data_IF_268061078830
#
_entry.id   IF_268061078830
#
_cell.length_a   1.000
_cell.length_b   1.000
_cell.length_c   1.000
_cell.angle_alpha   90.00
_cell.angle_beta   90.00
_cell.angle_gamma   90.00
#
_symmetry.space_group_name_H-M   'P 1'
#
loop_
_entity.id
_entity.type
_entity.pdbx_description
1 polymer ?
#
# COMPACT_ATOMS: atom_id res chain seq x y z
N UNK A 1 -22.85 20.37 -21.16
CA UNK A 1 -21.63 20.39 -20.00
C UNK A 1 -22.55 19.58 -18.55
N UNK A 2 -22.11 18.30 -18.18
CA UNK A 2 -23.14 18.05 -17.13
C UNK A 2 -22.41 18.09 -15.93
N UNK A 3 -22.77 18.93 -14.90
CA UNK A 3 -22.81 19.01 -13.49
C UNK A 3 -22.99 18.21 -12.56
N UNK A 4 -21.84 17.67 -12.46
CA UNK A 4 -21.75 16.03 -11.62
C UNK A 4 -21.25 16.64 -9.90
N UNK A 5 -21.89 16.10 -9.19
CA UNK A 5 -21.25 16.38 -7.51
C UNK A 5 -21.07 14.84 -7.52
N UNK A 6 -19.62 14.17 -7.25
CA UNK A 6 -18.82 12.54 -7.03
C UNK A 6 -18.68 12.64 -5.60
N UNK A 7 -18.61 11.54 -4.82
CA UNK A 7 -18.47 11.84 -3.09
C UNK A 7 -18.02 10.19 -2.95
N UNK A 8 -16.68 10.28 -2.30
CA UNK A 8 -16.45 8.95 -1.34
C UNK A 8 -16.12 7.92 -3.13
N UNK A 9 -15.57 8.59 -3.90
CA UNK A 9 -15.13 7.51 -5.27
C UNK A 9 -13.52 7.06 -4.78
N UNK A 10 -13.31 6.10 -5.30
CA UNK A 10 -11.88 5.19 -5.50
C UNK A 10 -10.84 6.30 -6.13
N UNK A 11 -11.27 6.73 -6.93
CA UNK A 11 -10.76 7.36 -7.91
C UNK A 11 -11.38 9.07 -8.19
N UNK A 12 -10.41 9.84 -8.21
CA UNK A 12 -10.66 11.16 -8.41
C UNK A 12 -11.43 11.48 -9.99
N UNK A 13 -12.61 11.96 -10.00
CA UNK A 13 -13.91 12.09 -11.29
C UNK A 13 -14.01 13.75 -11.32
N UNK A 14 -13.06 14.38 -12.45
CA UNK A 14 -14.14 15.51 -13.19
C UNK A 14 -15.07 16.04 -13.30
N UNK A 15 -15.76 17.05 -12.58
CA UNK A 15 -17.06 16.77 -12.43
C UNK A 15 -17.90 17.38 -13.57
N UNK A 16 -16.71 18.00 -14.53
CA UNK A 16 -17.05 18.72 -16.11
C UNK A 16 -17.17 17.48 -17.36
N UNK A 17 -16.52 17.01 -16.91
CA UNK A 17 -16.18 15.93 -18.30
C UNK A 17 -16.81 14.28 -17.66
N UNK A 18 -16.53 14.02 -16.80
CA UNK A 18 -16.91 12.49 -16.29
C UNK A 18 -15.47 12.17 -16.37
N UNK A 19 -14.51 12.65 -16.77
CA UNK A 19 -13.42 11.44 -16.69
C UNK A 19 -12.83 11.39 -15.39
N UNK A 20 -11.91 9.84 -15.90
CA UNK A 20 -11.58 9.40 -13.91
C UNK A 20 -10.29 9.31 -14.18
N UNK A 21 -9.49 10.13 -13.30
CA UNK A 21 -8.24 9.66 -12.91
C UNK A 21 -7.88 8.66 -12.21
N UNK A 22 -7.12 7.92 -12.96
CA UNK A 22 -6.89 6.58 -12.46
C UNK A 22 -5.11 6.81 -11.25
N UNK A 23 -4.72 7.93 -11.64
CA UNK A 23 -3.12 8.14 -10.96
C UNK A 23 -3.99 8.88 -9.43
N UNK A 24 -4.70 9.52 -8.92
CA UNK A 24 -5.56 10.37 -8.48
C UNK A 24 -4.94 10.24 -6.98
N UNK A 25 -3.92 9.48 -6.61
CA UNK A 25 -3.50 8.81 -5.48
C UNK A 25 -2.21 9.39 -4.96
N UNK A 26 -1.65 9.66 -6.24
CA UNK A 26 -0.79 10.72 -6.40
C UNK A 26 -1.22 12.65 -5.92
N UNK A 27 -2.39 12.97 -5.77
CA UNK A 27 -2.63 14.10 -5.79
C UNK A 27 -2.61 14.55 -4.29
N UNK A 28 -1.91 15.66 -4.20
CA UNK A 28 -1.84 16.27 -2.57
C UNK A 28 -2.79 16.48 -1.66
N UNK A 29 -2.40 16.35 -0.41
CA UNK A 29 -3.02 16.05 0.90
C UNK A 29 -3.83 17.82 0.68
N UNK A 30 -3.48 18.86 0.54
CA UNK A 30 -3.42 20.18 1.01
C UNK A 30 -4.10 21.22 -0.28
N UNK A 31 -5.28 21.13 -0.24
CA UNK A 31 -5.75 22.46 -0.51
C UNK A 31 -5.70 23.14 -1.38
N UNK A 32 -5.71 22.81 -2.42
CA UNK A 32 -5.52 23.37 -4.13
C UNK A 32 -6.20 22.08 -5.03
N UNK A 33 -7.12 22.78 -5.92
CA UNK A 33 -7.78 22.18 -6.71
C UNK A 33 -6.66 21.72 -8.27
N UNK A 34 -7.00 20.81 -9.23
CA UNK A 34 -6.18 19.92 -9.85
C UNK A 34 -7.13 20.65 -10.61
N UNK A 35 -6.30 20.53 -12.33
CA UNK A 35 -6.68 20.43 -13.51
C UNK A 35 -7.41 18.85 -13.82
N UNK A 36 -7.97 18.92 -14.84
CA UNK A 36 -8.72 17.97 -15.57
C UNK A 36 -7.69 17.81 -16.49
N UNK A 37 -6.64 16.46 -17.03
CA UNK A 37 -6.42 16.28 -18.12
C UNK A 37 -6.43 15.63 -19.35
N UNK A 38 -8.24 15.65 -18.95
CA UNK A 38 -9.02 15.45 -20.27
C UNK A 38 -9.63 17.00 -21.12
N UNK A 39 -10.19 17.26 -19.99
CA UNK A 39 -10.61 19.00 -20.15
C UNK A 39 -10.29 20.21 -19.94
N UNK A 40 -8.97 20.10 -19.42
CA UNK A 40 -8.60 21.35 -18.95
C UNK A 40 -9.39 21.89 -17.64
N UNK A 41 -10.33 21.49 -17.54
CA UNK A 41 -11.07 22.61 -16.13
C UNK A 41 -10.53 22.11 -14.52
N UNK A 42 -10.22 23.35 -13.95
CA UNK A 42 -10.11 23.33 -12.63
C UNK A 42 -11.06 22.70 -11.79
N UNK A 43 -10.58 21.50 -10.74
CA UNK A 43 -11.62 21.29 -9.53
C UNK A 43 -11.07 21.10 -8.48
N UNK A 44 -11.92 21.55 -7.72
CA UNK A 44 -11.29 21.32 -5.72
C UNK A 44 -11.97 19.66 -6.26
N UNK A 45 -11.30 19.04 -5.13
CA UNK A 45 -11.15 17.45 -4.38
C UNK A 45 -11.04 17.62 -2.82
N UNK A 46 -11.32 16.81 -2.04
CA UNK A 46 -11.00 16.39 -0.82
C UNK A 46 -10.72 14.31 -0.89
N UNK A 47 -9.58 14.26 0.08
CA UNK A 47 -9.49 12.79 0.36
C UNK A 47 -9.92 12.28 1.20
N UNK A 48 -10.56 11.16 1.51
CA UNK A 48 -11.02 10.99 2.85
C UNK A 48 -10.16 9.76 3.01
N UNK A 49 -9.27 9.78 3.89
CA UNK A 49 -8.55 9.04 4.39
C UNK A 49 -8.90 8.22 5.41
N UNK A 50 -8.81 6.35 6.20
CA UNK A 50 -9.44 5.95 7.24
C UNK A 50 -8.43 5.23 7.75
N UNK A 51 -7.86 5.26 8.80
CA UNK A 51 -6.34 4.21 9.54
C UNK A 51 -7.29 3.84 10.64
N UNK A 52 -7.41 2.08 10.72
CA UNK A 52 -7.64 1.40 11.68
C UNK A 52 -6.34 1.03 12.09
N UNK A 53 -6.05 -0.15 12.92
CA UNK A 53 -5.52 -0.70 13.48
C UNK A 53 -5.65 -1.97 14.15
N UNK A 54 -4.60 -3.14 14.25
CA UNK A 54 -5.02 -4.42 14.46
C UNK A 54 -3.26 -4.62 15.16
N UNK A 55 -3.52 -5.83 16.57
CA UNK A 55 -2.58 -5.76 17.18
C UNK A 55 -2.37 -7.02 17.61
N UNK A 56 -1.23 -8.26 17.68
CA UNK A 56 -1.18 -9.11 17.87
C UNK A 56 0.07 -9.38 18.79
N UNK A 57 0.58 -10.17 19.47
CA UNK A 57 1.54 -10.39 20.07
C UNK A 57 2.72 -11.36 19.38
N UNK A 58 3.99 -10.78 19.64
CA UNK A 58 5.24 -11.53 19.61
C UNK A 58 5.90 -12.43 20.22
N UNK A 59 5.28 -13.49 20.30
CA UNK A 59 6.04 -14.57 21.44
C UNK A 59 7.34 -14.62 21.32
N UNK A 60 7.69 -15.00 19.96
CA UNK A 60 9.25 -15.48 19.63
C UNK A 60 10.23 -14.24 19.75
N UNK A 61 9.67 -13.07 19.42
CA UNK A 61 10.61 -11.92 19.41
C UNK A 61 11.08 -11.74 20.82
N UNK A 62 10.25 -12.22 21.92
CA UNK A 62 10.23 -12.01 23.07
C UNK A 62 10.51 -13.17 23.77
N UNK A 63 11.22 -14.48 23.03
CA UNK A 63 11.22 -15.45 23.69
C UNK A 63 10.63 -16.38 24.81
N UNK A 64 9.41 -16.00 24.65
CA UNK A 64 8.07 -16.87 24.84
C UNK A 64 7.99 -17.98 24.38
N UNK A 65 8.39 -17.79 22.82
CA UNK A 65 7.87 -18.95 21.93
C UNK A 65 9.22 -19.08 20.70
N UNK A 66 9.77 -20.35 20.19
CA UNK A 66 10.68 -20.72 19.37
C UNK A 66 9.89 -19.92 17.94
N UNK A 67 10.98 -19.74 17.00
CA UNK A 67 10.70 -18.60 15.82
C UNK A 67 9.80 -19.74 14.68
N UNK A 68 8.91 -19.59 13.98
CA UNK A 68 8.52 -20.35 13.12
C UNK A 68 9.22 -20.05 11.89
N UNK A 69 10.12 -20.53 11.20
CA UNK A 69 11.30 -19.70 10.18
C UNK A 69 10.26 -19.99 8.33
N UNK A 70 9.95 -19.41 7.71
CA UNK A 70 9.32 -19.89 6.51
C UNK A 70 9.83 -19.14 5.18
N UNK A 71 10.01 -20.19 4.36
CA UNK A 71 10.87 -19.62 3.00
C UNK A 71 10.27 -18.20 2.33
N UNK A 72 11.09 -17.23 2.48
CA UNK A 72 10.99 -15.82 1.58
C UNK A 72 10.41 -16.21 0.15
N UNK A 73 9.16 -15.85 -0.54
CA UNK A 73 8.83 -15.84 -1.76
C UNK A 73 9.08 -14.69 -2.33
N UNK A 74 9.93 -13.94 -3.41
CA UNK A 74 9.62 -12.83 -3.99
C UNK A 74 10.93 -13.02 -5.56
N UNK A 75 10.80 -11.81 -5.90
CA UNK A 75 11.49 -11.12 -7.37
C UNK A 75 12.89 -10.33 -7.14
N UNK A 76 13.72 -10.33 -7.39
CA UNK A 76 14.64 -11.57 -8.17
C UNK A 76 14.33 -12.99 -7.32
N UNK A 77 14.53 -14.01 -7.90
CA UNK A 77 14.32 -15.31 -6.84
C UNK A 77 15.87 -15.33 -5.74
N UNK A 78 17.04 -15.48 -6.83
CA UNK A 78 18.30 -15.58 -6.11
C UNK A 78 18.32 -15.12 -4.76
N UNK A 79 17.62 -13.46 -4.71
CA UNK A 79 17.73 -12.87 -3.71
C UNK A 79 17.24 -13.23 -2.34
N UNK A 80 16.26 -13.91 -2.99
CA UNK A 80 15.27 -14.51 -1.54
C UNK A 80 15.65 -16.21 -1.05
N UNK A 81 17.00 -16.67 -2.37
CA UNK A 81 16.51 -18.49 -2.12
C UNK A 81 17.38 -18.87 -0.65
N UNK A 82 17.86 -18.19 -0.53
CA UNK A 82 18.62 -18.18 1.01
C UNK A 82 18.18 -17.51 2.21
N UNK A 83 16.87 -16.77 2.13
CA UNK A 83 16.57 -15.79 3.11
C UNK A 83 15.07 -16.52 3.64
N UNK A 84 15.14 -16.78 4.94
CA UNK A 84 13.75 -17.07 5.97
C UNK A 84 12.89 -16.27 6.61
N UNK A 85 12.12 -16.03 6.57
CA UNK A 85 11.21 -14.76 7.84
C UNK A 85 10.55 -15.80 8.75
N UNK A 86 10.20 -15.15 9.53
CA UNK A 86 9.34 -15.74 10.93
C UNK A 86 7.80 -15.23 11.09
N UNK A 87 7.33 -16.61 10.43
CA UNK A 87 5.57 -15.50 10.60
C UNK A 87 5.32 -14.97 11.43
N UNK A 88 5.48 -15.39 12.81
CA UNK A 88 4.98 -14.92 14.32
C UNK A 88 5.67 -13.21 13.98
N UNK A 89 6.49 -13.00 13.89
CA UNK A 89 7.35 -12.14 14.56
C UNK A 89 8.03 -10.74 13.11
N UNK A 90 8.08 -11.78 12.05
CA UNK A 90 8.94 -10.77 10.90
C UNK A 90 10.43 -10.75 10.60
N UNK A 91 10.97 -11.59 11.82
CA UNK A 91 12.47 -11.30 12.09
C UNK A 91 12.77 -11.85 10.54
N UNK A 92 13.96 -11.69 10.28
CA UNK A 92 14.75 -12.38 8.39
C UNK A 92 15.65 -13.12 8.69
N UNK A 93 16.27 -14.21 8.58
CA UNK A 93 17.79 -14.94 8.61
C UNK A 93 18.23 -15.26 7.51
N UNK A 94 19.39 -15.56 6.94
CA UNK A 94 20.27 -16.60 6.15
C UNK A 94 20.30 -17.47 6.56
N UNK A 95 19.78 -18.87 5.51
CA UNK A 95 19.91 -19.90 5.71
C UNK A 95 21.07 -20.74 6.07
N UNK A 96 21.06 -21.18 7.33
CA UNK A 96 22.65 -21.86 7.42
C UNK A 96 22.86 -23.01 6.28
N UNK A 97 24.01 -22.43 6.06
CA UNK A 97 24.54 -23.39 4.68
C UNK A 97 25.32 -24.75 6.09
N UNK A 98 24.37 -25.86 5.98
CA UNK A 98 25.43 -27.47 6.34
C UNK A 98 26.40 -27.47 5.13
N UNK A 99 27.81 -26.79 5.62
CA UNK A 99 28.37 -27.84 4.90
C UNK A 99 28.63 -29.87 5.13
N UNK A 100 27.78 -30.47 4.10
CA UNK A 100 28.08 -31.98 4.34
C UNK A 100 29.06 -31.79 4.08
#
# INVERSE_FOLDING_TARGET
MGDYDYKYNQEAKCPYCNYEDTDSWELSDDGEWTECGSCGKRFGYERHLEVTYSTYKQDCANGLAEHQWEQMHGAPREYFADRERCSGCYDERKKEVVNG
#
